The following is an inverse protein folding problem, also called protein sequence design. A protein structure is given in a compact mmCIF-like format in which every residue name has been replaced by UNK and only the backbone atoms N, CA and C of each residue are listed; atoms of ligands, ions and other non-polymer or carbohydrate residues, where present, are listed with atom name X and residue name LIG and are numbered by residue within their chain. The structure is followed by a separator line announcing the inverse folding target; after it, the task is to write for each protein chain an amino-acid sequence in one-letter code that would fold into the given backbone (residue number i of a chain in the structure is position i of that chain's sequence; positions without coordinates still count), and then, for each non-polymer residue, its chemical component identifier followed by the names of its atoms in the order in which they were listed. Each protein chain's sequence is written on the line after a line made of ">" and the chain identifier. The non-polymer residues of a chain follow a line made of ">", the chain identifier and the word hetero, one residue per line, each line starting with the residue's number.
data_IF_515938300363
#
_entry.id   IF_515938300363
#
_cell.length_a   1.000
_cell.length_b   1.000
_cell.length_c   1.000
_cell.angle_alpha   90.00
_cell.angle_beta   90.00
_cell.angle_gamma   90.00
#
_symmetry.space_group_name_H-M   'P 1'
#
loop_
_entity.id
_entity.type
_entity.pdbx_description
1 polymer ?
#
# COMPACT_ATOMS: atom_id res chain seq x y z
N UNK A 1 5.09 11.50 5.92
CA UNK A 1 6.18 10.94 6.06
C UNK A 1 6.97 10.24 5.65
N UNK A 2 8.60 10.25 5.57
CA UNK A 2 8.87 9.13 4.56
C UNK A 2 10.03 8.51 5.27
N UNK A 3 10.32 7.12 4.88
CA UNK A 3 10.98 6.27 5.15
C UNK A 3 11.55 4.91 4.16
N UNK A 4 12.66 4.79 4.57
CA UNK A 4 13.17 4.10 3.53
C UNK A 4 12.46 2.49 3.47
N UNK A 5 12.49 1.67 2.69
CA UNK A 5 11.43 0.34 2.63
C UNK A 5 11.70 -0.38 1.56
N UNK A 6 10.94 -1.47 1.60
CA UNK A 6 10.95 -2.45 0.27
C UNK A 6 9.40 -2.67 -0.48
N UNK A 7 9.37 -3.00 -1.56
CA UNK A 7 7.76 -3.29 -2.00
C UNK A 7 7.17 -4.49 -0.85
N UNK A 8 5.78 -4.20 -1.60
CA UNK A 8 4.82 -4.70 -0.81
C UNK A 8 4.57 -6.32 -1.36
N UNK A 9 5.17 -6.29 -2.57
CA UNK A 9 4.98 -7.77 -3.72
C UNK A 9 6.28 -8.17 -3.79
N UNK A 10 6.45 -9.40 -3.91
CA UNK A 10 7.77 -10.12 -4.60
C UNK A 10 8.43 -9.45 -5.21
N UNK A 11 9.76 -9.36 -5.64
CA UNK A 11 10.82 -10.39 -4.49
C UNK A 11 11.22 -9.11 -3.26
N UNK A 12 9.99 -8.41 -3.01
CA UNK A 12 10.22 -7.38 -1.76
C UNK A 12 11.79 -6.43 -1.68
N UNK A 13 12.35 -6.17 -2.38
CA UNK A 13 13.75 -5.67 -2.76
C UNK A 13 13.07 -4.33 -1.39
N UNK A 14 14.65 -3.90 -0.99
CA UNK A 14 14.67 -2.58 -0.10
C UNK A 14 15.31 -1.71 -0.99
N UNK A 15 14.64 -1.56 -1.93
CA UNK A 15 15.58 -0.14 -3.11
C UNK A 15 13.61 0.88 -2.78
N UNK A 16 13.20 1.08 -1.60
CA UNK A 16 12.00 2.07 -2.13
C UNK A 16 12.09 3.00 -0.98
N UNK A 17 12.12 4.10 -1.52
CA UNK A 17 11.83 5.45 -0.76
C UNK A 17 10.23 5.69 -0.54
N UNK A 18 9.75 5.42 0.76
CA UNK A 18 8.18 6.00 0.69
C UNK A 18 7.79 7.28 1.06
N UNK A 19 6.91 7.84 0.65
CA UNK A 19 6.30 9.23 0.83
C UNK A 19 4.73 8.47 1.08
N UNK A 20 4.28 8.77 2.69
CA UNK A 20 3.00 8.76 3.00
C UNK A 20 2.38 9.97 3.29
N UNK A 21 1.40 10.47 2.72
CA UNK A 21 0.60 11.66 3.32
C UNK A 21 -0.37 11.46 4.24
N UNK A 22 -0.32 12.61 4.85
CA UNK A 22 -1.50 12.36 6.16
C UNK A 22 -2.48 12.46 5.80
N UNK A 23 -3.13 13.58 4.85
CA UNK A 23 -4.42 13.60 4.78
C UNK A 23 -4.78 12.08 3.74
N UNK A 24 -5.97 11.35 3.81
CA UNK A 24 -6.50 10.46 2.83
C UNK A 24 -7.41 10.97 1.81
N UNK A 25 -7.45 10.66 0.82
CA UNK A 25 -8.27 11.11 -0.50
C UNK A 25 -9.86 10.36 -0.38
N UNK A 26 -10.71 11.27 -0.40
CA UNK A 26 -11.89 10.74 -0.22
C UNK A 26 -12.67 9.60 -1.53
N UNK A 27 -13.30 8.91 -1.47
CA UNK A 27 -14.04 8.63 -2.61
C UNK A 27 -15.09 7.83 -2.39
N UNK A 28 -15.96 7.93 -3.42
CA UNK A 28 -17.45 7.36 -2.89
C UNK A 28 -17.55 5.87 -3.10
N UNK A 29 -18.88 5.82 -2.35
CA UNK A 29 -19.08 4.14 -2.08
C UNK A 29 -18.97 3.22 -3.58
N UNK A 30 -19.80 3.85 -4.24
CA UNK A 30 -19.68 3.72 -5.55
C UNK A 30 -18.54 3.21 -6.08
N UNK A 31 -17.01 3.79 -6.26
CA UNK A 31 -16.39 3.79 -7.10
C UNK A 31 -15.61 2.92 -5.86
N UNK A 32 -15.56 2.48 -4.53
CA UNK A 32 -15.11 1.38 -3.83
C UNK A 32 -15.57 -0.20 -4.08
N UNK A 33 -16.66 0.21 -4.68
CA UNK A 33 -17.57 -1.38 -5.10
C UNK A 33 -17.37 -1.60 -6.41
N UNK A 34 -17.06 -1.11 -7.32
CA UNK A 34 -16.60 -1.17 -8.48
C UNK A 34 -15.28 -1.53 -8.08
N UNK A 35 -14.14 -0.99 -7.69
CA UNK A 35 -12.89 -1.12 -7.70
C UNK A 35 -12.63 -2.43 -7.02
N UNK A 36 -13.76 -3.01 -6.08
CA UNK A 36 -13.75 -4.46 -5.17
C UNK A 36 -14.67 -5.61 -6.15
N UNK A 37 -15.15 -5.29 -7.41
CA UNK A 37 -15.70 -5.85 -8.36
C UNK A 37 -14.41 -6.59 -9.53
N UNK A 38 -13.24 -6.16 -9.67
CA UNK A 38 -11.72 -5.94 -10.29
C UNK A 38 -11.78 -7.89 -10.25
N UNK A 39 -11.47 -8.21 -11.46
CA UNK A 39 -10.95 -9.71 -11.71
C UNK A 39 -9.05 -9.65 -11.45
N UNK A 40 -8.64 -10.98 -10.63
CA UNK A 40 -7.59 -11.01 -11.19
C UNK A 40 -6.89 -11.67 -12.01
N UNK A 41 -6.00 -11.84 -12.97
CA UNK A 41 -5.40 -12.46 -14.02
C UNK A 41 -5.83 -13.81 -14.58
N UNK A 42 -6.29 -14.82 -13.01
CA UNK A 42 -6.96 -15.95 -12.72
C UNK A 42 -8.42 -15.86 -12.72
N UNK A 43 -8.87 -14.51 -13.35
CA UNK A 43 -10.61 -14.37 -13.53
C UNK A 43 -11.50 -14.17 -12.50
N UNK A 44 -10.87 -14.65 -11.19
CA UNK A 44 -11.31 -14.79 -9.93
C UNK A 44 -11.50 -12.93 -8.85
N UNK A 45 -12.27 -12.82 -8.56
CA UNK A 45 -12.43 -11.34 -8.40
C UNK A 45 -11.40 -10.96 -7.25
N UNK A 46 -10.43 -9.66 -7.19
CA UNK A 46 -9.44 -9.41 -6.60
C UNK A 46 -9.51 -9.47 -4.80
N UNK A 47 -9.47 -9.76 -3.94
CA UNK A 47 -9.43 -9.80 -2.45
C UNK A 47 -8.38 -9.51 -2.01
N UNK A 48 -8.49 -9.32 -0.48
CA UNK A 48 -7.19 -8.96 0.24
C UNK A 48 -5.86 -8.61 -0.53
N UNK A 49 -5.97 -8.09 -1.50
CA UNK A 49 -4.69 -7.68 -2.19
C UNK A 49 -3.38 -6.78 -1.33
N UNK A 50 -3.34 -7.16 -0.39
CA UNK A 50 -2.27 -5.98 0.95
C UNK A 50 -1.37 -7.00 1.52
N UNK A 51 -0.57 -5.96 1.58
CA UNK A 51 0.51 -7.09 2.61
C UNK A 51 0.61 -6.62 3.99
N UNK A 52 0.44 -7.63 4.43
CA UNK A 52 0.32 -7.17 6.37
C UNK A 52 1.29 -6.49 6.60
N UNK A 53 1.09 -5.29 7.76
CA UNK A 53 2.16 -4.71 8.69
C UNK A 53 3.66 -5.19 8.68
N UNK A 54 4.56 -4.53 8.29
CA UNK A 54 5.81 -5.52 9.08
C UNK A 54 6.85 -4.57 10.33
N UNK A 55 7.61 -5.42 11.20
CA UNK A 55 8.17 -4.66 12.02
C UNK A 55 8.69 -3.54 11.65
N UNK A 56 9.35 -2.31 12.55
CA UNK A 56 9.83 -0.81 12.44
C UNK A 56 11.25 -1.43 11.97
N UNK A 57 11.86 -2.07 12.99
CA UNK A 57 13.59 -2.53 13.00
C UNK A 57 14.58 -1.30 13.47
N UNK A 58 13.92 -0.58 14.13
CA UNK A 58 14.93 0.74 14.23
C UNK A 58 14.72 1.74 13.14
N UNK A 59 14.31 1.43 12.21
CA UNK A 59 13.78 2.66 10.85
C UNK A 59 13.61 3.97 11.36
N UNK A 60 14.02 5.22 11.19
CA UNK A 60 13.64 6.26 11.24
C UNK A 60 12.51 7.06 10.24
N UNK A 61 11.33 7.77 10.57
CA UNK A 61 10.43 7.81 9.64
C UNK A 61 10.37 9.54 10.08
N UNK A 62 10.21 9.97 8.94
CA UNK A 62 10.56 11.20 9.18
C UNK A 62 9.54 11.92 8.62
N UNK A 63 8.82 13.26 9.68
CA UNK A 63 7.47 13.94 9.28
C UNK A 63 7.95 15.20 8.44
N UNK A 64 8.27 15.21 7.14
CA UNK A 64 8.47 15.99 6.28
C UNK A 64 7.16 17.00 6.39
N UNK A 65 7.47 18.39 6.85
CA UNK A 65 6.44 19.67 7.26
C UNK A 65 6.20 20.51 5.84
#
# INVERSE_FOLDING_TARGET
>A
MTYNGSLTTPPCSESVTWVIRKEPLTVSRHQVDEFRSLLAQDGRTMKRNWRPTQPLNGRIVVQIR
#
